data_IF_907712704115
#
_entry.id   IF_907712704115
#
_cell.length_a   1.000
_cell.length_b   1.000
_cell.length_c   1.000
_cell.angle_alpha   90.00
_cell.angle_beta   90.00
_cell.angle_gamma   90.00
#
_symmetry.space_group_name_H-M   'P 1'
#
loop_
_entity.id
_entity.type
_entity.pdbx_description
1 polymer ?
#
# COMPACT_ATOMS: atom_id res chain seq x y z
N UNK A 1 5.81 -15.22 14.17
CA UNK A 1 4.78 -14.41 13.54
C UNK A 1 5.11 -13.23 13.81
N UNK A 2 5.82 -12.54 14.32
CA UNK A 2 6.55 -11.06 14.45
C UNK A 2 7.72 -10.91 12.83
N UNK A 3 8.44 -11.77 12.51
CA UNK A 3 9.06 -12.15 11.47
C UNK A 3 8.65 -12.02 9.98
N UNK A 4 7.16 -12.11 10.13
CA UNK A 4 6.11 -11.78 8.21
C UNK A 4 6.10 -10.49 8.57
N UNK A 5 5.85 -9.54 9.84
CA UNK A 5 5.82 -8.13 9.52
C UNK A 5 7.17 -7.80 9.53
N UNK A 6 7.98 -7.92 10.11
CA UNK A 6 9.53 -7.37 9.87
C UNK A 6 9.71 -7.47 8.34
N UNK A 7 9.91 -8.46 7.95
CA UNK A 7 9.99 -9.49 6.08
C UNK A 7 9.00 -7.93 5.57
N UNK A 8 7.35 -7.73 6.01
CA UNK A 8 6.81 -6.29 5.09
C UNK A 8 7.02 -4.94 5.27
N UNK A 9 7.63 -4.98 6.51
CA UNK A 9 8.63 -3.39 6.67
C UNK A 9 9.74 -3.51 5.28
N UNK A 10 10.50 -4.58 5.43
CA UNK A 10 11.66 -4.59 4.42
C UNK A 10 11.23 -4.73 3.40
N UNK A 11 10.41 -5.20 2.82
CA UNK A 11 9.62 -5.33 1.47
C UNK A 11 8.75 -3.38 1.10
N UNK A 12 8.70 -3.07 2.22
CA UNK A 12 7.79 -1.42 2.08
C UNK A 12 9.48 -0.44 2.05
N UNK A 13 9.97 -0.71 2.84
CA UNK A 13 11.78 0.15 2.65
C UNK A 13 11.94 0.20 1.32
N UNK A 14 12.13 -1.38 0.85
CA UNK A 14 12.35 -1.58 -1.00
C UNK A 14 11.84 -1.01 -1.71
N UNK A 15 10.29 -0.96 -1.75
CA UNK A 15 9.40 -0.47 -2.82
C UNK A 15 9.98 0.89 -2.59
N UNK A 16 9.85 1.76 -2.10
CA UNK A 16 10.29 3.20 -1.65
C UNK A 16 11.62 2.99 -2.31
N UNK A 17 12.44 2.17 -2.41
CA UNK A 17 14.16 2.50 -2.58
C UNK A 17 13.66 2.45 -4.27
N UNK A 18 12.68 1.67 -4.71
CA UNK A 18 12.77 1.00 -6.09
C UNK A 18 11.90 2.33 -6.77
N UNK A 19 11.69 3.03 -6.05
CA UNK A 19 10.51 4.44 -6.70
C UNK A 19 11.53 5.11 -6.68
N UNK A 20 12.14 5.50 -5.67
CA UNK A 20 13.37 6.90 -5.99
C UNK A 20 14.15 6.42 -7.34
N UNK A 21 14.90 4.95 -7.46
CA UNK A 21 15.73 4.76 -8.05
C UNK A 21 14.91 4.56 -9.65
N UNK A 22 13.97 4.51 -9.97
CA UNK A 22 13.26 4.74 -11.18
C UNK A 22 13.16 6.31 -11.25
N UNK A 23 12.69 6.80 -10.36
CA UNK A 23 12.44 8.34 -10.49
C UNK A 23 13.75 8.97 -10.90
N UNK A 24 14.62 8.91 -10.33
CA UNK A 24 16.32 9.12 -10.69
C UNK A 24 16.63 8.78 -11.64
N UNK A 25 16.18 7.36 -12.27
CA UNK A 25 17.03 7.00 -13.35
C UNK A 25 15.75 7.55 -14.91
N UNK A 26 14.62 8.10 -14.74
CA UNK A 26 13.64 9.27 -15.78
C UNK A 26 14.27 10.02 -15.80
N UNK A 27 15.12 10.87 -14.49
CA UNK A 27 15.62 12.19 -14.35
C UNK A 27 17.04 12.17 -15.70
N UNK A 28 17.38 10.93 -15.74
CA UNK A 28 18.91 10.62 -16.88
C UNK A 28 18.22 10.91 -18.73
N UNK A 29 16.91 10.35 -18.40
CA UNK A 29 16.41 9.85 -20.08
C UNK A 29 15.55 10.64 -20.37
N UNK A 30 15.06 11.90 -19.49
CA UNK A 30 14.43 13.04 -19.77
C UNK A 30 14.54 14.26 -19.00
N UNK A 31 15.14 15.05 -19.44
CA UNK A 31 15.82 15.98 -18.69
C UNK A 31 14.89 17.08 -17.90
N UNK A 32 13.41 17.04 -18.70
CA UNK A 32 12.18 17.56 -18.22
C UNK A 32 11.85 17.13 -17.02
N UNK A 33 11.92 15.08 -16.64
CA UNK A 33 11.52 15.06 -15.60
C UNK A 33 11.66 16.29 -14.32
N UNK A 34 10.66 16.47 -13.39
CA UNK A 34 11.09 16.91 -12.33
C UNK A 34 10.87 15.76 -11.05
N UNK A 35 12.66 15.10 -10.82
CA UNK A 35 12.64 14.08 -9.61
C UNK A 35 12.02 15.20 -9.00
N UNK A 36 12.23 16.21 -8.33
CA UNK A 36 11.11 16.68 -6.70
C UNK A 36 10.09 16.81 -6.79
N UNK A 37 9.43 17.23 -7.91
CA UNK A 37 8.52 17.00 -7.82
C UNK A 37 7.25 15.40 -7.53
N UNK A 38 8.08 14.27 -8.24
CA UNK A 38 7.63 12.97 -7.87
C UNK A 38 7.92 12.42 -6.82
N UNK A 39 9.10 12.62 -6.13
CA UNK A 39 9.54 12.32 -4.92
C UNK A 39 8.46 11.33 -3.90
N UNK A 40 7.20 12.05 -4.10
CA UNK A 40 6.26 11.90 -3.14
C UNK A 40 5.32 10.68 -3.46
N UNK A 41 5.44 10.23 -4.21
CA UNK A 41 5.39 8.80 -4.89
C UNK A 41 5.59 7.77 -3.78
N UNK A 42 7.15 7.81 -3.77
CA UNK A 42 7.46 7.22 -2.76
C UNK A 42 7.22 7.01 -1.64
N UNK A 43 6.37 7.40 -0.83
CA UNK A 43 6.08 7.07 0.57
C UNK A 43 4.75 6.55 0.39
N UNK A 44 3.53 7.00 -1.15
CA UNK A 44 2.44 6.67 -1.03
C UNK A 44 2.65 4.73 -1.53
N UNK A 45 3.71 4.62 -2.07
CA UNK A 45 4.45 3.52 -2.95
C UNK A 45 4.15 2.66 -1.52
N UNK A 46 5.45 2.88 -0.51
CA UNK A 46 5.68 2.14 0.66
C UNK A 46 4.58 1.97 1.45
N UNK A 47 3.34 3.19 1.58
CA UNK A 47 2.28 2.83 2.54
C UNK A 47 0.96 1.98 1.92
N UNK A 48 1.12 1.94 0.54
CA UNK A 48 0.27 0.79 -0.04
C UNK A 48 0.97 -0.41 -0.04
N UNK A 49 2.28 -0.69 0.06
CA UNK A 49 2.57 -2.33 0.46
C UNK A 49 2.55 -2.50 1.58
N UNK A 50 2.65 -1.36 2.61
CA UNK A 50 2.21 -1.64 4.14
C UNK A 50 0.97 -2.11 4.38
N UNK A 51 0.03 -1.65 3.92
CA UNK A 51 -0.97 -2.06 3.90
C UNK A 51 -1.57 -3.08 3.34
N UNK A 52 -0.71 -3.72 2.17
CA UNK A 52 -1.28 -4.45 1.40
C UNK A 52 -0.23 -5.98 2.68
N UNK A 53 0.80 -5.79 3.30
CA UNK A 53 0.78 -6.58 4.03
C UNK A 53 0.24 -6.71 5.53
N UNK A 54 -0.40 -5.80 5.97
CA UNK A 54 -1.32 -5.23 7.28
C UNK A 54 -2.47 -6.31 6.84
N UNK A 55 -2.84 -6.39 5.50
CA UNK A 55 -4.61 -7.07 5.31
C UNK A 55 -3.83 -9.06 5.15
N UNK A 56 -2.54 -8.88 4.26
CA UNK A 56 -2.33 -10.35 4.05
C UNK A 56 -2.24 -11.29 5.12
N UNK A 57 -1.37 -10.27 6.19
CA UNK A 57 -0.82 -11.63 7.38
C UNK A 57 -1.87 -11.88 7.97
N UNK A 58 -2.76 -10.68 8.08
CA UNK A 58 -4.57 -11.31 9.63
C UNK A 58 -4.85 -12.52 8.63
N UNK A 59 -5.45 -12.43 6.91
CA UNK A 59 -6.24 -12.85 5.98
C UNK A 59 -5.72 -14.21 6.08
N UNK A 60 -4.25 -14.32 6.05
CA UNK A 60 -3.73 -15.57 6.03
C UNK A 60 -3.57 -16.28 6.75
N UNK A 61 -3.63 -16.10 8.29
CA UNK A 61 -4.11 -16.57 9.27
C UNK A 61 -5.57 -17.27 9.67
N UNK A 62 -6.19 -16.31 8.99
CA UNK A 62 -7.73 -17.14 9.02
C UNK A 62 -8.15 -18.12 8.20
N UNK A 63 -7.57 -18.19 7.40
CA UNK A 63 -7.88 -18.95 6.15
C UNK A 63 -6.87 -20.00 5.53
N UNK A 64 -6.06 -20.57 6.59
CA UNK A 64 -5.08 -21.45 6.50
C UNK A 64 -5.53 -22.84 6.21
N UNK A 65 -6.94 -23.28 6.96
CA UNK A 65 -7.88 -24.28 6.75
C UNK A 65 -8.16 -24.82 5.31
N UNK A 66 -8.35 -23.09 4.66
CA UNK A 66 -9.13 -23.49 3.17
C UNK A 66 -8.07 -22.71 2.29
N UNK A 67 -6.95 -23.32 2.25
CA UNK A 67 -5.83 -22.90 1.31
C UNK A 67 -5.36 -21.17 1.23
N UNK A 68 -5.17 -20.79 2.44
CA UNK A 68 -5.10 -19.43 2.75
C UNK A 68 -4.37 -18.52 1.84
N UNK A 69 -3.06 -18.75 1.17
CA UNK A 69 -2.57 -18.18 0.10
C UNK A 69 -3.31 -18.10 -0.80
N UNK A 70 -3.75 -19.04 -1.55
CA UNK A 70 -4.56 -19.03 -2.81
C UNK A 70 -5.54 -18.01 -2.25
N UNK A 71 -6.55 -18.24 -1.68
CA UNK A 71 -7.51 -16.93 -1.21
C UNK A 71 -7.04 -15.44 -1.20
N UNK A 72 -5.75 -15.65 -0.47
CA UNK A 72 -5.02 -14.01 -0.28
C UNK A 72 -4.87 -13.69 -1.30
N UNK A 73 -4.10 -14.51 -2.38
CA UNK A 73 -3.84 -14.08 -3.43
C UNK A 73 -5.22 -13.49 -4.49
N UNK A 74 -6.05 -14.38 -4.53
CA UNK A 74 -7.30 -13.98 -5.47
C UNK A 74 -8.10 -12.89 -4.51
N UNK A 75 -7.75 -12.66 -3.54
CA UNK A 75 -8.53 -10.92 -2.53
C UNK A 75 -7.62 -9.96 -3.69
N UNK A 76 -6.34 -10.12 -3.43
CA UNK A 76 -4.97 -8.94 -3.57
C UNK A 76 -5.41 -9.01 -5.46
N UNK A 77 -5.38 -9.87 -5.95
CA UNK A 77 -5.79 -10.12 -7.18
C UNK A 77 -7.18 -9.36 -7.82
N UNK A 78 -8.20 -9.21 -7.03
CA UNK A 78 -9.62 -9.05 -7.48
C UNK A 78 -9.45 -7.07 -6.97
N UNK A 79 -8.63 -6.68 -6.03
CA UNK A 79 -8.32 -5.29 -5.02
C UNK A 79 -7.49 -4.89 -6.17
N UNK A 80 -6.69 -5.07 -7.07
CA UNK A 80 -5.45 -4.91 -7.52
C UNK A 80 -6.43 -4.62 -9.12
N UNK A 81 -6.81 -5.37 -9.60
CA UNK A 81 -8.27 -5.30 -11.04
C UNK A 81 -9.44 -4.16 -10.91
N UNK A 82 -9.53 -4.32 -9.59
CA UNK A 82 -10.88 -2.93 -9.03
C UNK A 82 -10.74 -1.69 -9.23
N UNK A 83 -8.61 -1.66 -8.75
CA UNK A 83 -8.14 -0.10 -8.86
C UNK A 83 -8.07 0.39 -10.48
N UNK A 84 -7.50 -0.64 -11.30
CA UNK A 84 -7.55 -0.37 -12.21
C UNK A 84 -8.65 -0.61 -13.61
N UNK A 85 -9.75 -1.02 -13.45
CA UNK A 85 -11.05 -1.58 -14.13
C UNK A 85 -11.86 0.02 -13.40
N UNK A 86 -11.98 0.38 -12.37
CA UNK A 86 -12.43 1.48 -11.61
C UNK A 86 -12.65 2.90 -12.42
N UNK A 87 -11.50 2.97 -12.64
CA UNK A 87 -11.64 4.39 -13.51
C UNK A 87 -12.06 4.55 -15.13
N UNK A 88 -11.82 3.35 -15.80
CA UNK A 88 -12.81 2.92 -16.85
C UNK A 88 -13.70 2.83 -16.90
N UNK A 89 -14.59 2.33 -15.78
CA UNK A 89 -16.09 2.09 -15.76
C UNK A 89 -17.27 3.43 -15.32
N UNK A 90 -16.03 4.89 -14.39
CA UNK A 90 -16.35 5.33 -13.66
C UNK A 90 -17.17 6.62 -14.80
N UNK A 91 -18.05 7.30 -14.38
CA UNK A 91 -18.27 8.62 -15.66
C UNK A 91 -17.60 9.49 -15.27
N UNK A 92 -16.81 10.17 -16.48
CA UNK A 92 -15.62 11.61 -16.53
C UNK A 92 -15.95 12.23 -15.35
N UNK A 93 -17.35 12.88 -15.20
CA UNK A 93 -17.60 13.72 -14.09
C UNK A 93 -16.83 13.57 -12.53
N UNK A 94 -17.65 11.86 -12.36
CA UNK A 94 -16.68 11.30 -10.99
C UNK A 94 -14.81 11.45 -10.91
N UNK A 95 -14.38 10.72 -12.24
CA UNK A 95 -13.00 10.62 -12.03
C UNK A 95 -12.24 12.37 -12.35
N UNK A 96 -13.17 13.13 -12.77
CA UNK A 96 -12.62 15.04 -12.64
C UNK A 96 -12.76 14.80 -11.79
N UNK A 97 -13.77 14.70 -10.42
CA UNK A 97 -14.16 15.73 -9.15
C UNK A 97 -12.95 14.81 -8.16
N UNK A 98 -12.42 13.08 -8.40
CA UNK A 98 -11.30 12.27 -7.69
C UNK A 98 -10.09 12.81 -7.79
N UNK A 99 -9.95 13.13 -9.28
CA UNK A 99 -8.28 14.18 -9.59
C UNK A 99 -8.42 15.06 -9.03
N UNK A 100 -9.33 16.03 -8.98
CA UNK A 100 -8.90 17.36 -8.15
C UNK A 100 -9.10 17.15 -6.92
N UNK A 101 -9.92 16.42 -5.99
CA UNK A 101 -9.56 16.15 -4.76
C UNK A 101 -8.43 15.33 -4.56
N UNK A 102 -7.69 14.53 -5.52
CA UNK A 102 -6.51 14.09 -4.94
C UNK A 102 -5.59 15.02 -5.17
N UNK A 103 -5.23 15.85 -6.33
CA UNK A 103 -4.82 17.59 -6.34
C UNK A 103 -4.62 17.75 -5.13
N UNK A 104 -6.17 18.72 -5.06
CA UNK A 104 -5.83 19.03 -3.73
C UNK A 104 -5.39 18.49 -2.04
N UNK A 105 -5.28 17.81 -1.90
CA UNK A 105 -5.01 16.87 -1.06
C UNK A 105 -3.39 16.59 -1.07
N UNK A 106 -3.01 16.62 -2.43
CA UNK A 106 -1.18 16.22 -2.97
C UNK A 106 -1.05 17.98 -2.80
N UNK A 107 -1.47 18.72 -2.92
CA UNK A 107 -1.41 19.87 -2.45
C UNK A 107 -0.60 20.18 -1.07
N UNK A 108 -1.04 19.71 -0.18
CA UNK A 108 -0.84 19.74 1.00
C UNK A 108 0.10 18.48 1.68
N UNK A 109 0.97 18.51 1.08
CA UNK A 109 2.21 18.05 1.18
C UNK A 109 2.48 17.28 2.85
N UNK A 110 3.29 18.55 3.10
CA UNK A 110 3.38 18.00 4.75
C UNK A 110 2.65 17.40 5.88
N UNK A 111 0.88 17.40 5.96
CA UNK A 111 -0.07 16.15 6.25
C UNK A 111 -0.19 15.50 5.48
N UNK A 112 0.00 15.46 4.10
CA UNK A 112 -0.44 14.08 3.96
C UNK A 112 0.63 12.79 4.11
N UNK A 113 1.71 13.70 4.36
CA UNK A 113 3.21 12.78 4.44
C UNK A 113 2.35 12.59 5.98
N UNK A 114 2.41 13.09 6.97
CA UNK A 114 1.48 12.78 8.46
C UNK A 114 0.47 11.78 8.68
N UNK A 115 -0.10 12.32 7.71
CA UNK A 115 -1.48 10.92 7.73
C UNK A 115 -0.94 9.74 7.30
N UNK A 116 -0.17 9.92 6.48
CA UNK A 116 0.09 8.04 5.67
C UNK A 116 0.85 7.17 6.42
N UNK A 117 1.82 8.16 7.31
CA UNK A 117 2.51 7.68 8.13
C UNK A 117 1.99 7.61 9.56
N UNK A 118 0.89 8.19 9.81
CA UNK A 118 0.49 7.41 10.84
C UNK A 118 -1.18 6.26 10.69
N UNK A 119 -1.68 6.65 9.70
CA UNK A 119 -2.25 5.35 9.23
C UNK A 119 -1.82 3.94 9.23
N UNK A 120 -0.32 4.35 8.36
CA UNK A 120 0.54 2.84 8.70
C UNK A 120 0.83 2.76 9.87
N UNK A 121 1.31 3.43 10.75
CA UNK A 121 1.76 2.75 12.53
C UNK A 121 0.11 2.09 12.85
N UNK A 122 -0.93 3.04 12.63
CA UNK A 122 -2.29 2.48 13.19
C UNK A 122 -2.42 1.31 12.84
N UNK A 123 -2.65 0.93 11.05
CA UNK A 123 -3.09 -0.29 10.34
C UNK A 123 -1.87 -1.49 10.63
N UNK A 124 -0.82 -1.42 11.07
CA UNK A 124 0.31 -2.00 11.67
C UNK A 124 0.09 -2.62 12.86
N UNK A 125 -0.18 -1.63 13.79
CA UNK A 125 -0.90 -2.25 14.94
C UNK A 125 -1.76 -2.61 15.17
N UNK A 126 -2.91 -2.74 14.49
CA UNK A 126 -4.15 -3.42 14.77
C UNK A 126 -4.22 -4.71 13.88
N UNK A 127 -3.34 -4.40 13.14
CA UNK A 127 -2.93 -6.00 12.08
C UNK A 127 -2.44 -6.72 13.18
N UNK A 128 -1.72 -6.33 13.64
CA UNK A 128 -0.54 -7.44 14.86
C UNK A 128 -1.05 -7.79 16.01
N UNK A 129 -2.31 -7.22 16.41
CA UNK A 129 -3.50 -7.45 17.63
C UNK A 129 -3.91 -8.49 17.26
N UNK A 130 -4.38 -8.21 15.82
CA UNK A 130 -5.41 -9.19 15.49
C UNK A 130 -4.90 -10.52 14.93
N UNK A 131 -3.94 -10.53 14.56
CA UNK A 131 -3.15 -11.60 14.00
C UNK A 131 -2.37 -12.23 15.64
N UNK A 132 -2.12 -11.77 16.26
CA UNK A 132 -1.68 -12.24 17.56
C UNK A 132 -2.84 -13.14 18.67
N UNK A 133 -4.13 -12.48 18.30
CA UNK A 133 -5.35 -12.82 18.67
C UNK A 133 -5.74 -14.12 18.09
N UNK A 134 -5.69 -14.21 16.65
CA UNK A 134 -6.28 -15.08 15.85
C UNK A 134 -4.68 -16.34 16.23
N UNK A 135 -3.63 -15.85 15.99
CA UNK A 135 -2.66 -16.91 16.66
C UNK A 135 -2.93 -17.62 18.12
N UNK A 136 -2.69 -16.88 19.43
CA UNK A 136 -3.24 -17.58 20.41
C UNK A 136 -4.18 -18.38 20.43
N UNK A 137 -5.60 -18.12 19.65
CA UNK A 137 -6.58 -19.06 19.59
C UNK A 137 -6.29 -20.11 18.71
N UNK A 138 -5.48 -20.45 17.94
CA UNK A 138 -5.05 -21.66 17.34
C UNK A 138 -3.65 -23.29 17.95
N UNK A 139 -3.79 -22.01 18.87
CA UNK A 139 -2.31 -23.29 19.98
C UNK A 139 -2.69 -23.98 20.84
N UNK A 140 -3.89 -24.85 20.73
CA UNK A 140 -4.93 -25.79 21.11
C UNK A 140 -5.27 -27.11 19.98
#
# INVERSE_FOLDING_TARGET
MAARYVVGLVISVLSIAMIVLIDGLQVLVNPDWSFAGNLWAAPLGGFCTALMVALIVPTGYLWTKLGGLRVTMMVIYVVVLAVFILPSILPASVTRGLAHAANAIIAQRLWLVIAVLTTTVVAYGISYVIASRIFASREW
#
